data_IF_075728224939
#
_entry.id   IF_075728224939
#
_cell.length_a   1.000
_cell.length_b   1.000
_cell.length_c   1.000
_cell.angle_alpha   90.00
_cell.angle_beta   90.00
_cell.angle_gamma   90.00
#
_symmetry.space_group_name_H-M   'P 1'
#
loop_
_entity.id
_entity.type
_entity.pdbx_description
1 polymer ?
#
# COMPACT_ATOMS: atom_id res chain seq x y z
N UNK A 1 5.47 12.36 22.16
CA UNK A 1 5.32 12.57 21.69
C UNK A 1 5.19 11.86 20.84
N UNK A 2 5.57 12.14 20.91
CA UNK A 2 5.30 12.03 19.93
C UNK A 2 5.19 10.85 19.64
N UNK A 3 4.86 10.31 19.02
CA UNK A 3 4.72 9.18 18.42
C UNK A 3 3.33 9.37 18.12
N UNK A 4 2.79 10.17 17.74
CA UNK A 4 0.92 10.33 17.13
C UNK A 4 1.84 10.25 15.66
N UNK A 5 1.89 9.16 15.27
CA UNK A 5 2.07 8.78 13.91
C UNK A 5 0.63 8.69 13.11
N UNK A 6 -0.19 9.36 12.77
CA UNK A 6 -1.78 9.31 12.37
C UNK A 6 -0.91 8.65 11.08
N UNK A 7 -1.99 7.41 10.61
CA UNK A 7 -1.68 6.84 9.38
C UNK A 7 -3.02 6.67 9.44
N UNK A 8 -3.72 6.57 7.93
CA UNK A 8 -4.81 6.46 7.71
C UNK A 8 -4.56 4.84 6.85
N UNK A 9 -5.27 4.14 7.14
CA UNK A 9 -5.56 2.84 7.04
C UNK A 9 -6.67 2.56 5.74
N UNK A 10 -6.32 1.94 4.43
CA UNK A 10 -7.32 1.90 3.28
C UNK A 10 -6.70 0.86 2.68
N UNK A 11 -8.21 0.36 2.29
CA UNK A 11 -8.19 -1.15 1.06
C UNK A 11 -8.14 -0.65 -0.22
N UNK A 12 -7.39 -1.33 -1.11
CA UNK A 12 -6.82 -1.02 -2.01
C UNK A 12 -6.67 -2.18 -3.32
N UNK A 13 -6.34 -1.77 -4.56
CA UNK A 13 -6.44 -2.75 -5.44
C UNK A 13 -5.27 -2.76 -6.35
N UNK A 14 -4.65 -3.83 -6.20
CA UNK A 14 -2.90 -3.74 -7.38
C UNK A 14 -3.30 -3.79 -8.69
N UNK A 15 -3.32 -2.60 -9.22
CA UNK A 15 -3.82 -2.33 -10.94
C UNK A 15 -2.16 -2.11 -11.58
N UNK A 16 -1.13 -2.19 -11.06
CA UNK A 16 -0.12 -2.50 -12.08
C UNK A 16 1.23 -2.40 -11.23
N UNK A 17 2.14 -3.51 -11.58
CA UNK A 17 3.22 -3.57 -10.93
C UNK A 17 4.49 -2.35 -11.58
N UNK A 18 5.06 -1.65 -10.97
CA UNK A 18 6.09 -0.86 -11.21
C UNK A 18 7.25 -1.11 -10.70
N UNK A 19 8.51 -0.78 -11.40
CA UNK A 19 10.15 -0.43 -10.90
C UNK A 19 10.25 -0.59 -9.65
N UNK A 20 11.25 -1.02 -9.10
CA UNK A 20 11.59 -0.29 -7.43
C UNK A 20 10.41 -1.36 -6.78
N UNK A 21 9.84 -2.27 -6.32
CA UNK A 21 8.83 -2.73 -5.42
C UNK A 21 7.95 -1.87 -5.49
N UNK A 22 7.53 -1.14 -6.54
CA UNK A 22 6.40 0.13 -5.92
C UNK A 22 5.11 -0.57 -7.30
N UNK A 23 3.65 -0.25 -6.42
CA UNK A 23 2.93 -0.76 -7.18
C UNK A 23 2.02 0.41 -7.51
N UNK A 24 1.18 0.17 -8.26
CA UNK A 24 -0.03 1.04 -8.61
C UNK A 24 -1.41 0.53 -7.62
N UNK A 25 -1.73 1.43 -6.87
CA UNK A 25 -3.06 0.78 -6.45
C UNK A 25 -4.11 1.71 -6.27
N UNK A 26 -4.98 1.30 -6.80
CA UNK A 26 -6.34 1.79 -6.77
C UNK A 26 -7.27 1.73 -5.59
N UNK A 27 -7.72 2.43 -4.46
CA UNK A 27 -8.14 2.63 -3.33
C UNK A 27 -9.51 2.54 -3.55
N UNK A 28 -10.48 2.42 -2.07
CA UNK A 28 -11.85 1.85 -2.48
C UNK A 28 -12.30 3.58 -2.48
N UNK A 29 -11.96 4.08 -2.49
CA UNK A 29 -12.52 5.35 -2.62
C UNK A 29 -12.06 6.22 -4.00
N UNK A 30 -11.38 5.64 -4.76
CA UNK A 30 -11.66 6.30 -6.36
C UNK A 30 -10.19 6.49 -6.70
N UNK A 31 -9.09 6.71 -5.65
CA UNK A 31 -7.80 7.02 -6.05
C UNK A 31 -7.12 6.30 -6.02
N UNK A 32 -6.40 6.69 -6.93
CA UNK A 32 -4.73 5.98 -7.08
C UNK A 32 -3.61 6.24 -6.59
N UNK A 33 -2.97 5.34 -6.01
CA UNK A 33 -1.54 5.98 -5.20
C UNK A 33 -0.41 5.27 -5.63
N UNK A 34 0.75 5.56 -5.26
CA UNK A 34 1.81 5.02 -5.84
C UNK A 34 2.55 4.42 -4.37
N UNK A 35 2.39 2.85 -4.23
CA UNK A 35 2.66 2.36 -2.82
C UNK A 35 3.80 1.54 -3.03
N UNK A 36 4.61 1.19 -2.00
CA UNK A 36 5.87 0.38 -1.93
C UNK A 36 5.74 -0.82 -0.63
N UNK A 37 6.26 -1.74 -1.15
CA UNK A 37 6.07 -2.68 0.08
C UNK A 37 6.88 -2.19 1.32
N UNK A 38 6.26 -2.63 2.09
CA UNK A 38 6.60 -2.87 3.37
C UNK A 38 7.69 -3.69 3.71
N UNK A 39 9.14 -3.13 4.39
CA UNK A 39 10.08 -4.19 4.69
C UNK A 39 9.93 -5.59 5.28
N UNK A 40 8.62 -5.23 6.33
CA UNK A 40 7.89 -6.31 6.50
C UNK A 40 7.92 -7.46 6.09
N UNK A 41 6.91 -6.98 4.78
CA UNK A 41 6.36 -7.77 3.49
C UNK A 41 7.52 -8.27 2.99
N UNK A 42 8.62 -7.46 2.57
CA UNK A 42 9.79 -7.97 1.08
C UNK A 42 10.33 -8.83 2.08
N UNK A 43 10.42 -8.77 3.37
CA UNK A 43 11.15 -9.51 4.47
C UNK A 43 10.72 -11.04 4.15
N UNK A 44 9.09 -11.43 3.97
CA UNK A 44 8.41 -12.29 3.86
C UNK A 44 8.14 -12.68 2.33
N UNK A 45 8.73 -12.43 1.70
CA UNK A 45 8.83 -12.41 0.45
C UNK A 45 7.08 -12.72 -0.12
N UNK A 46 6.71 -11.50 0.44
CA UNK A 46 4.68 -11.88 0.36
C UNK A 46 5.35 -10.94 -1.91
N UNK A 47 4.69 -12.15 -2.29
CA UNK A 47 4.16 -11.64 -3.81
C UNK A 47 3.37 -11.07 -4.24
N UNK A 48 2.83 -9.57 -4.88
CA UNK A 48 1.99 -9.32 -5.09
C UNK A 48 1.90 -9.39 -6.54
N UNK A 49 0.84 -9.27 -7.22
CA UNK A 49 0.47 -9.24 -8.77
C UNK A 49 -1.06 -8.47 -8.65
N UNK A 50 -0.47 -8.07 -9.84
CA UNK A 50 -2.35 -7.34 -10.60
C UNK A 50 -3.57 -7.79 -10.23
N UNK A 51 -4.14 -7.31 -9.26
CA UNK A 51 -5.73 -7.79 -8.68
C UNK A 51 -5.99 -8.12 -7.63
N UNK A 52 -4.55 -8.00 -6.80
CA UNK A 52 -4.62 -8.71 -5.32
C UNK A 52 -4.82 -6.88 -4.64
N UNK A 53 -5.93 -7.55 -3.50
CA UNK A 53 -6.22 -6.73 -2.64
C UNK A 53 -5.03 -6.28 -1.28
N UNK A 54 -4.75 -5.50 -0.90
CA UNK A 54 -4.01 -4.93 -0.33
C UNK A 54 -4.40 -3.95 0.91
N UNK A 55 -3.95 -3.74 2.40
CA UNK A 55 -3.79 -2.94 2.76
C UNK A 55 -2.65 -1.34 2.60
N UNK A 56 -3.10 -0.48 2.30
CA UNK A 56 -2.19 0.34 2.33
C UNK A 56 -2.30 1.64 3.62
N UNK A 57 -1.10 2.42 3.95
CA UNK A 57 -0.80 3.08 5.30
C UNK A 57 -0.28 3.98 4.73
N UNK A 58 -1.66 5.97 4.49
CA UNK A 58 -1.24 6.80 4.01
C UNK A 58 -0.77 7.65 4.99
N UNK A 59 -0.02 9.09 4.68
CA UNK A 59 0.02 10.02 6.29
C UNK A 59 -0.91 10.94 5.47
N UNK A 60 -1.51 12.19 6.54
CA UNK A 60 -1.99 13.05 5.75
C UNK A 60 -1.28 13.80 5.21
N UNK A 61 0.31 13.62 5.30
CA UNK A 61 1.01 14.57 4.73
C UNK A 61 1.20 14.43 3.56
N UNK A 62 0.76 13.04 2.83
CA UNK A 62 0.96 12.57 1.23
C UNK A 62 -0.07 11.90 1.20
N UNK A 63 -1.31 11.76 0.66
CA UNK A 63 -2.21 11.08 0.41
C UNK A 63 -2.29 10.56 -1.58
N UNK A 64 -0.84 11.00 -2.00
CA UNK A 64 -0.69 10.12 -3.04
C UNK A 64 0.54 9.26 -3.57
N UNK A 65 1.12 8.62 -2.14
CA UNK A 65 1.78 7.89 -1.84
C UNK A 65 1.65 6.98 -0.72
N UNK A 66 1.70 5.63 -0.70
CA UNK A 66 1.57 5.11 0.80
C UNK A 66 2.17 3.29 0.41
N UNK A 67 2.06 2.80 1.65
CA UNK A 67 3.43 1.99 1.91
C UNK A 67 2.39 0.60 1.86
N UNK A 68 2.24 -0.11 1.66
CA UNK A 68 1.55 -1.55 1.69
C UNK A 68 1.92 -2.34 2.81
N UNK A 69 1.24 -2.58 3.75
CA UNK A 69 1.21 -3.14 5.05
C UNK A 69 0.88 -4.63 5.14
N UNK A 70 -0.13 -5.24 4.11
CA UNK A 70 -0.90 -6.25 4.68
C UNK A 70 -1.20 -6.39 2.71
N UNK A 71 -1.49 -7.79 2.88
CA UNK A 71 -1.62 -8.47 1.53
C UNK A 71 -3.05 -9.03 1.83
N UNK A 72 -4.08 -8.72 1.78
CA UNK A 72 -5.23 -9.10 1.89
C UNK A 72 -5.65 -10.79 1.19
N UNK A 73 -6.35 -11.22 1.95
CA UNK A 73 -6.76 -12.64 1.37
C UNK A 73 -8.52 -12.66 1.15
N UNK A 74 -8.56 -12.90 -0.17
CA UNK A 74 -10.33 -13.46 0.31
C UNK A 74 -10.84 -14.53 0.52
#
# INVERSE_FOLDING_TARGET
>A
MAGNKEVIKLTGTVVEALPGAQFKVELENGHTIIAHVSGKMRKHYIRLVRGDKVEVELTPYDLTKGRISFRLKD
#
